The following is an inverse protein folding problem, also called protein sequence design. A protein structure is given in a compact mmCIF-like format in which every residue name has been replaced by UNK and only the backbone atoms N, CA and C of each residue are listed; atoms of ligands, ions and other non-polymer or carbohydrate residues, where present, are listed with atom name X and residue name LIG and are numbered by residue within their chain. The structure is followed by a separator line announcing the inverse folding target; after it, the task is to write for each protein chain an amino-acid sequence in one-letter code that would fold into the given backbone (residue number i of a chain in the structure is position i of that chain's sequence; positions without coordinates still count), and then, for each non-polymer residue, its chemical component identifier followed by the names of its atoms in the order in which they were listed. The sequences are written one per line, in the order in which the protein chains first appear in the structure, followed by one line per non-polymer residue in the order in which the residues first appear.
data_IF_468450603374
#
_entry.id   IF_468450603374
#
_cell.length_a   1.000
_cell.length_b   1.000
_cell.length_c   1.000
_cell.angle_alpha   90.00
_cell.angle_beta   90.00
_cell.angle_gamma   90.00
#
_symmetry.space_group_name_H-M   'P 1'
#
loop_
_entity.id
_entity.type
_entity.pdbx_description
1 polymer ?
#
# COMPACT_ATOMS: atom_id res chain seq x y z
N UNK A 1 -3.11 -11.58 29.16
CA UNK A 1 -1.96 -11.93 28.10
C UNK A 1 -2.31 -10.87 27.27
N UNK A 2 -1.59 -9.77 26.71
CA UNK A 2 -1.43 -8.87 25.04
C UNK A 2 -1.18 -9.90 24.08
N UNK A 3 -1.64 -9.86 23.06
CA UNK A 3 -1.45 -10.52 22.07
C UNK A 3 0.17 -10.50 21.45
N UNK A 4 1.48 -11.05 21.57
CA UNK A 4 2.33 -10.46 20.90
C UNK A 4 2.11 -10.30 19.35
N UNK A 5 2.58 -8.93 19.34
CA UNK A 5 2.66 -8.51 18.26
C UNK A 5 3.28 -9.07 17.15
N UNK A 6 3.40 -9.18 16.23
CA UNK A 6 3.49 -9.75 15.20
C UNK A 6 5.25 -8.85 14.48
N UNK A 7 6.23 -9.77 14.29
CA UNK A 7 7.23 -9.03 13.13
C UNK A 7 7.08 -9.05 12.04
N UNK A 8 7.02 -8.82 11.48
CA UNK A 8 6.92 -8.59 9.80
C UNK A 8 8.22 -7.66 8.60
N UNK A 9 9.71 -8.03 9.84
CA UNK A 9 10.64 -7.39 9.37
C UNK A 9 11.42 -8.11 8.26
N UNK A 10 10.98 -9.42 8.04
CA UNK A 10 10.98 -10.32 6.83
C UNK A 10 11.00 -9.68 5.90
N UNK A 11 9.59 -8.72 5.56
CA UNK A 11 8.66 -8.36 4.48
C UNK A 11 9.77 -7.38 3.92
N UNK A 12 11.11 -6.80 4.48
CA UNK A 12 12.06 -6.56 4.33
C UNK A 12 13.26 -6.54 3.53
N UNK A 13 13.10 -8.03 3.01
CA UNK A 13 13.92 -9.00 2.54
C UNK A 13 14.42 -8.20 1.13
N UNK A 14 15.71 -8.02 0.52
CA UNK A 14 15.60 -7.15 -0.26
C UNK A 14 15.84 -5.91 -0.70
N UNK A 15 15.53 -4.85 0.10
CA UNK A 15 14.79 -3.77 0.51
C UNK A 15 15.84 -3.18 1.19
N UNK A 16 16.46 -2.04 0.53
CA UNK A 16 17.77 -0.82 1.69
C UNK A 16 17.02 0.87 0.68
N UNK A 17 17.29 1.62 2.12
CA UNK A 17 17.13 3.15 2.11
C UNK A 17 17.36 3.93 0.07
N UNK A 18 18.05 2.66 -0.58
CA UNK A 18 18.75 3.60 -1.74
C UNK A 18 17.30 3.71 -2.20
N UNK A 19 17.09 1.96 -2.23
CA UNK A 19 16.38 1.74 -3.66
C UNK A 19 14.44 2.70 -2.93
N UNK A 20 14.27 2.84 -1.74
CA UNK A 20 13.32 3.38 -1.61
C UNK A 20 13.30 5.21 -1.96
N UNK A 21 15.09 6.10 -2.06
CA UNK A 21 15.22 7.06 -2.53
C UNK A 21 15.03 7.82 -4.07
N UNK A 22 15.63 6.14 -5.08
CA UNK A 22 15.29 5.62 -5.94
C UNK A 22 13.51 5.21 -7.06
N UNK A 23 12.78 5.47 -5.82
CA UNK A 23 11.83 5.36 -6.23
C UNK A 23 10.78 6.48 -7.23
N UNK A 24 9.99 7.20 -8.38
CA UNK A 24 9.97 7.78 -8.63
C UNK A 24 8.46 8.28 -8.31
N UNK A 25 8.27 9.59 -8.25
CA UNK A 25 7.48 10.45 -7.70
C UNK A 25 6.20 10.46 -8.39
N UNK A 26 4.87 10.06 -7.78
CA UNK A 26 3.63 9.96 -8.31
C UNK A 26 3.35 10.77 -9.17
N UNK A 27 3.63 11.64 -9.70
CA UNK A 27 3.33 12.79 -10.41
C UNK A 27 3.07 12.25 -11.80
N UNK A 28 3.79 11.39 -12.71
CA UNK A 28 2.75 10.55 -13.86
C UNK A 28 2.97 8.38 -13.71
N UNK A 29 1.84 8.43 -13.77
CA UNK A 29 1.69 6.77 -13.17
C UNK A 29 1.84 6.03 -14.20
N UNK A 30 1.85 6.53 -15.31
CA UNK A 30 2.51 5.78 -16.79
C UNK A 30 3.75 6.12 -16.94
N UNK A 31 4.65 6.87 -16.28
CA UNK A 31 6.13 6.55 -16.43
C UNK A 31 6.20 6.19 -15.53
N UNK A 32 6.53 5.39 -14.17
CA UNK A 32 6.46 4.79 -12.72
C UNK A 32 7.54 3.41 -13.50
N UNK A 33 8.84 3.52 -13.62
CA UNK A 33 9.49 2.69 -13.90
C UNK A 33 9.68 1.14 -12.26
N UNK A 34 9.84 1.92 -11.14
CA UNK A 34 9.19 0.94 -10.06
C UNK A 34 8.95 1.82 -8.63
N UNK A 35 7.74 1.20 -7.76
CA UNK A 35 7.27 2.13 -6.90
C UNK A 35 7.32 0.54 -5.95
N UNK A 36 7.47 1.42 -4.36
CA UNK A 36 8.07 0.42 -3.62
C UNK A 36 6.23 0.21 -2.98
N UNK A 37 5.83 -1.04 -2.66
CA UNK A 37 4.83 -1.77 -2.08
C UNK A 37 4.88 -2.42 -1.13
N UNK A 38 4.30 -2.12 0.11
CA UNK A 38 4.07 -3.24 1.12
C UNK A 38 3.05 -3.49 1.00
N UNK A 39 2.88 -4.96 0.61
CA UNK A 39 2.36 -5.94 -0.43
C UNK A 39 1.67 -7.11 0.69
N UNK A 40 0.15 -6.84 0.83
CA UNK A 40 -0.55 -7.69 1.56
C UNK A 40 -1.49 -8.96 1.43
N UNK A 41 -1.34 -9.89 1.66
CA UNK A 41 -2.38 -10.92 1.08
C UNK A 41 -2.52 -12.25 2.07
N UNK A 42 -3.81 -12.52 2.07
CA UNK A 42 -3.94 -13.57 2.80
C UNK A 42 -3.68 -15.32 2.46
N UNK A 43 -2.96 -15.12 1.09
CA UNK A 43 -2.09 -16.73 0.43
C UNK A 43 -0.88 -16.13 1.19
N UNK A 44 -0.27 -14.91 0.77
CA UNK A 44 1.32 -15.16 0.66
C UNK A 44 1.71 -14.07 1.81
N UNK A 45 1.22 -13.87 2.47
CA UNK A 45 2.13 -13.17 3.85
C UNK A 45 1.96 -11.72 3.36
N UNK A 46 2.93 -10.80 4.00
CA UNK A 46 3.48 -9.27 3.67
C UNK A 46 5.02 -9.46 2.97
N UNK A 47 5.08 -8.94 2.34
CA UNK A 47 6.12 -8.41 1.75
C UNK A 47 6.45 -7.09 1.26
N UNK A 48 7.24 -6.32 1.01
CA UNK A 48 7.93 -5.26 0.35
C UNK A 48 8.74 -5.45 -1.15
N UNK A 49 8.08 -4.64 -2.00
CA UNK A 49 8.67 -4.88 -3.61
C UNK A 49 8.63 -3.68 -4.10
N UNK A 50 9.72 -3.49 -4.89
CA UNK A 50 9.86 -2.58 -5.91
C UNK A 50 9.47 -2.45 -7.29
N UNK A 51 8.03 -2.41 -7.29
CA UNK A 51 7.53 -2.96 -8.84
C UNK A 51 6.33 -1.74 -9.40
N UNK A 52 6.32 -1.93 -11.07
CA UNK A 52 5.33 -1.52 -11.87
C UNK A 52 4.06 -1.10 -11.22
N UNK A 53 3.69 0.20 -11.11
CA UNK A 53 2.63 0.51 -10.98
C UNK A 53 1.39 -0.44 -11.86
N UNK A 54 1.45 0.01 -13.08
CA UNK A 54 0.62 -1.47 -13.95
C UNK A 54 1.45 -2.68 -14.39
N UNK A 55 0.64 -3.51 -15.52
CA UNK A 55 1.34 -4.42 -15.73
C UNK A 55 1.74 -3.93 -17.46
N UNK A 56 2.57 -5.16 -17.57
CA UNK A 56 3.13 -5.07 -18.93
C UNK A 56 1.82 -4.62 -20.34
N UNK A 57 0.33 -4.85 -19.88
CA UNK A 57 -0.57 -4.46 -20.58
C UNK A 57 -1.10 -3.06 -20.59
N UNK A 58 -0.30 -2.03 -19.24
CA UNK A 58 -0.70 -0.85 -18.50
C UNK A 58 -1.49 -0.61 -17.56
N UNK A 59 -2.20 -2.04 -17.21
CA UNK A 59 -3.54 -2.13 -16.18
C UNK A 59 -3.14 -2.38 -15.12
N UNK A 60 -4.09 -1.92 -13.67
CA UNK A 60 -3.85 -2.21 -12.77
C UNK A 60 -3.27 -3.95 -12.41
N UNK A 61 -2.79 -4.41 -11.70
CA UNK A 61 -2.26 -6.44 -12.13
C UNK A 61 -3.50 -7.14 -11.01
N UNK A 62 -4.18 -7.92 -12.08
CA UNK A 62 -5.23 -8.57 -11.71
C UNK A 62 -5.48 -9.02 -10.00
N UNK A 63 -4.75 -9.50 -9.56
CA UNK A 63 -4.61 -9.89 -8.11
C UNK A 63 -4.76 -8.91 -6.97
N UNK A 64 -4.27 -7.41 -7.65
CA UNK A 64 -4.71 -6.26 -6.91
C UNK A 64 -6.07 -6.04 -6.96
N UNK A 65 -6.76 -5.76 -8.64
CA UNK A 65 -8.29 -5.58 -9.14
C UNK A 65 -8.87 -6.46 -8.44
N UNK A 66 -8.64 -7.70 -8.37
CA UNK A 66 -9.67 -8.77 -7.57
C UNK A 66 -9.49 -8.78 -5.79
N UNK A 67 -8.70 -7.91 -5.53
CA UNK A 67 -8.60 -7.59 -4.31
C UNK A 67 -7.74 -9.35 -3.48
N UNK A 68 -7.00 -9.79 -4.25
CA UNK A 68 -6.30 -10.85 -3.57
C UNK A 68 -5.19 -10.71 -3.00
N UNK A 69 -4.52 -9.44 -3.54
CA UNK A 69 -3.33 -8.57 -2.72
C UNK A 69 -4.01 -7.52 -2.84
N UNK A 70 -3.44 -6.42 -1.48
CA UNK A 70 -3.55 -5.40 -1.26
C UNK A 70 -2.38 -4.81 -1.03
N UNK A 71 -1.95 -3.72 -2.48
CA UNK A 71 -0.79 -2.72 -2.22
C UNK A 71 -1.05 -1.41 -0.99
N UNK A 72 -0.46 -1.38 -0.87
CA UNK A 72 -0.24 -0.08 0.36
C UNK A 72 1.47 0.56 -0.10
N UNK A 73 1.16 1.43 -0.83
CA UNK A 73 2.48 2.61 -1.20
C UNK A 73 3.41 3.08 -0.08
N UNK A 74 4.39 2.52 -0.56
CA UNK A 74 5.35 3.50 0.65
C UNK A 74 5.95 4.48 -0.25
N UNK A 75 6.10 6.00 0.20
CA UNK A 75 6.65 6.91 0.00
C UNK A 75 7.99 6.87 -0.53
N UNK A 76 8.65 7.45 -1.95
CA UNK A 76 9.85 7.77 -1.56
C UNK A 76 10.44 8.40 -0.84
N UNK A 77 11.57 8.14 -0.48
CA UNK A 77 12.75 8.37 0.50
C UNK A 77 12.07 8.11 1.82
N UNK A 78 10.67 7.17 2.11
CA UNK A 78 10.57 6.54 3.82
C UNK A 78 11.52 6.25 4.35
N UNK A 79 12.05 6.56 5.48
CA UNK A 79 13.29 6.33 6.36
C UNK A 79 12.61 4.76 6.80
N UNK A 80 13.93 4.22 6.13
CA UNK A 80 13.80 2.78 5.89
C UNK A 80 14.23 2.04 7.50
N UNK A 81 14.83 2.63 8.48
CA UNK A 81 15.07 2.23 9.62
C UNK A 81 13.68 2.67 10.65
N UNK A 82 13.42 3.70 10.39
CA UNK A 82 11.50 3.77 10.76
C UNK A 82 10.48 3.14 10.34
N UNK A 83 11.02 2.32 9.22
CA UNK A 83 9.86 1.14 8.56
C UNK A 83 10.05 -0.08 8.87
N UNK A 84 11.65 -0.05 9.22
CA UNK A 84 11.97 -1.59 9.82
C UNK A 84 11.42 -1.56 11.61
N UNK A 85 11.48 -0.68 12.14
CA UNK A 85 11.29 -0.95 13.77
C UNK A 85 9.74 -0.68 13.63
N UNK A 86 9.25 -0.05 12.44
CA UNK A 86 7.43 -0.35 12.57
C UNK A 86 6.93 -1.43 12.54
N UNK A 87 7.41 -2.10 11.55
CA UNK A 87 7.20 -3.80 11.23
C UNK A 87 7.64 -4.54 12.21
N UNK A 88 9.01 -4.18 13.32
CA UNK A 88 9.33 -5.05 14.19
C UNK A 88 8.44 -4.97 15.55
N UNK A 89 7.10 -5.17 15.49
CA UNK A 89 6.06 -4.78 16.33
C UNK A 89 5.61 -3.80 16.63
N UNK A 90 6.02 -2.76 15.82
CA UNK A 90 5.25 -1.29 15.96
C UNK A 90 4.26 -1.21 15.35
N UNK A 91 3.86 -0.20 14.92
CA UNK A 91 2.03 0.35 14.82
C UNK A 91 2.19 -0.38 13.77
N UNK A 92 3.13 0.36 12.26
CA UNK A 92 2.74 -0.66 10.90
C UNK A 92 2.21 -1.81 10.74
N UNK A 93 3.16 -2.71 12.13
CA UNK A 93 2.86 -4.58 12.02
C UNK A 93 1.68 -4.48 12.69
N UNK A 94 1.33 -4.03 14.24
CA UNK A 94 -0.20 -3.54 14.27
C UNK A 94 -1.10 -3.82 13.15
N UNK A 95 -1.30 -2.62 12.44
CA UNK A 95 -2.06 -2.30 11.04
C UNK A 95 -2.49 -3.32 10.15
N UNK A 96 -0.94 -3.73 9.61
CA UNK A 96 -0.72 -5.13 8.69
C UNK A 96 -1.39 -6.38 9.20
N UNK A 97 -1.20 -6.93 10.60
CA UNK A 97 -1.66 -7.89 11.17
C UNK A 97 -3.69 -7.73 11.23
N UNK A 98 -4.05 -6.86 11.56
CA UNK A 98 -5.50 -6.17 11.55
C UNK A 98 -5.94 -6.37 10.43
N UNK A 99 -5.39 -5.51 8.89
CA UNK A 99 -5.73 -5.78 7.68
C UNK A 99 -5.60 -7.41 7.05
N UNK A 100 -4.72 -8.32 7.91
CA UNK A 100 -4.50 -9.82 7.26
C UNK A 100 -5.62 -11.01 7.95
N UNK A 101 -5.95 -10.12 9.20
CA UNK A 101 -7.19 -11.22 9.99
C UNK A 101 -7.88 -10.60 9.42
N UNK A 102 -8.62 -9.60 8.99
CA UNK A 102 -9.92 -9.27 8.01
C UNK A 102 -10.00 -9.24 6.53
N UNK A 103 -8.98 -9.91 6.15
CA UNK A 103 -8.76 -10.28 4.27
C UNK A 103 -9.57 -11.46 4.45
N UNK A 104 -10.73 -11.31 3.44
CA UNK A 104 -10.96 -12.58 3.13
C UNK A 104 -11.20 -13.03 2.03
N UNK A 105 -10.96 -13.93 1.50
CA UNK A 105 -10.48 -14.80 0.05
C UNK A 105 -11.20 -16.25 -0.03
N UNK A 106 -12.11 -15.78 -1.13
CA UNK A 106 -12.95 -16.61 -1.68
C UNK A 106 -11.93 -16.97 -2.98
N UNK A 107 -11.82 -18.49 -3.05
CA UNK A 107 -11.16 -19.03 -4.52
C UNK A 107 -12.04 -20.05 -5.62
N UNK A 108 -12.33 -19.78 -6.62
CA UNK A 108 -12.94 -20.72 -7.52
C UNK A 108 -11.68 -21.41 -8.09
N UNK A 109 -12.47 -22.38 -9.33
CA UNK A 109 -11.41 -22.93 -10.05
C UNK A 109 -11.04 -22.16 -11.54
N UNK A 110 -12.07 -20.95 -11.33
CA UNK A 110 -12.04 -19.90 -12.63
C UNK A 110 -10.82 -18.68 -12.31
N UNK A 111 -10.59 -18.61 -10.79
CA UNK A 111 -10.41 -17.65 -10.22
C UNK A 111 -10.14 -17.32 -8.85
N UNK A 112 -10.29 -15.55 -7.88
CA UNK A 112 -10.41 -15.43 -6.43
C UNK A 112 -10.83 -14.11 -6.42
N UNK A 113 -11.63 -13.56 -5.31
CA UNK A 113 -11.80 -12.91 -5.39
C UNK A 113 -11.23 -12.30 -3.52
N UNK A 114 -11.09 -10.86 -3.35
CA UNK A 114 -10.68 -10.82 -1.96
C UNK A 114 -11.94 -9.45 -1.56
N UNK A 115 -12.02 -9.78 -0.26
CA UNK A 115 -12.58 -8.74 0.02
C UNK A 115 -12.01 -8.36 1.85
N UNK A 116 -12.05 -6.56 2.13
CA UNK A 116 -11.60 -6.67 3.40
C UNK A 116 -13.43 -6.13 4.35
N UNK A 117 -13.09 -6.69 5.21
CA UNK A 117 -14.19 -6.51 6.44
C UNK A 117 -13.99 -4.72 6.63
N UNK A 118 -14.75 -4.41 7.70
CA UNK A 118 -15.09 -3.17 7.49
C UNK A 118 -13.54 -2.71 8.50
N UNK A 119 -13.63 -3.44 9.25
CA UNK A 119 -11.85 -3.26 10.61
C UNK A 119 -10.86 -3.11 9.90
N UNK A 120 -10.55 -4.10 8.73
CA UNK A 120 -9.66 -4.05 8.22
C UNK A 120 -9.42 -3.02 7.06
N UNK A 121 -10.44 -2.56 6.28
CA UNK A 121 -10.93 -1.63 5.62
C UNK A 121 -9.97 -0.38 6.37
N UNK A 122 -11.08 0.28 7.67
CA UNK A 122 -10.08 0.83 8.06
C UNK A 122 -8.53 1.31 8.91
N UNK A 123 -7.94 -0.17 9.06
CA UNK A 123 -6.67 -0.35 9.45
C UNK A 123 -5.78 -0.42 8.18
N UNK A 124 -6.44 -0.68 7.09
CA UNK A 124 -5.70 -0.15 5.95
C UNK A 124 -5.50 1.57 5.46
N UNK A 125 -6.65 2.17 5.74
CA UNK A 125 -6.57 3.28 5.58
C UNK A 125 -5.27 4.21 6.85
N UNK A 126 -5.90 3.94 7.98
CA UNK A 126 -4.86 4.20 8.98
C UNK A 126 -3.59 3.66 8.44
N UNK A 127 -2.98 2.86 8.24
CA UNK A 127 -1.56 2.02 7.34
C UNK A 127 -1.26 2.85 6.00
N UNK A 128 -2.09 3.55 5.22
CA UNK A 128 -1.76 4.55 4.33
C UNK A 128 -1.02 5.61 4.77
N UNK A 129 -2.20 5.96 6.14
CA UNK A 129 -1.49 7.60 6.53
C UNK A 129 -0.38 7.45 7.30
N UNK A 130 -0.29 5.93 8.02
CA UNK A 130 1.06 5.86 8.87
C UNK A 130 2.60 5.74 7.87
N UNK A 131 2.58 5.22 6.63
CA UNK A 131 3.10 5.20 5.88
C UNK A 131 3.72 6.64 4.74
N UNK A 132 2.96 7.70 5.10
CA UNK A 132 2.65 8.52 4.66
C UNK A 132 3.79 9.33 5.19
N UNK A 133 3.89 9.57 7.11
CA UNK A 133 4.55 9.86 7.81
C UNK A 133 5.91 9.30 8.18
N UNK A 134 6.45 8.82 7.13
CA UNK A 134 7.71 8.06 7.17
C UNK A 134 8.50 8.95 6.30
N UNK A 135 8.13 9.51 5.46
CA UNK A 135 8.72 10.74 5.10
C UNK A 135 9.80 11.61 5.94
N UNK A 136 11.01 11.25 5.69
CA UNK A 136 11.65 12.58 6.39
C UNK A 136 11.71 13.86 5.95
N UNK A 137 11.17 14.89 7.03
CA UNK A 137 10.61 16.55 6.60
C UNK A 137 11.81 17.10 5.55
N UNK A 138 13.33 16.37 5.68
CA UNK A 138 14.16 17.14 4.67
C UNK A 138 13.67 16.91 2.97
N UNK A 139 12.88 15.93 2.84
CA UNK A 139 12.28 15.57 1.49
C UNK A 139 10.94 15.89 1.18
N UNK A 140 10.32 17.31 1.63
CA UNK A 140 9.41 18.08 0.94
C UNK A 140 9.61 19.01 -0.51
N UNK A 141 9.22 18.07 -1.66
CA UNK A 141 8.12 19.40 -2.29
C UNK A 141 7.07 19.18 -1.34
N UNK A 142 6.57 20.33 -0.85
CA UNK A 142 4.89 20.88 -0.38
C UNK A 142 3.98 20.60 -1.65
N UNK A 143 3.20 20.05 -1.12
CA UNK A 143 1.87 20.24 -2.13
C UNK A 143 1.38 19.02 -3.60
N UNK A 144 1.82 17.87 -3.20
CA UNK A 144 1.12 17.19 -3.98
C UNK A 144 0.02 16.35 -3.40
N UNK A 145 -0.31 16.03 -2.03
CA UNK A 145 -0.99 15.19 -1.59
C UNK A 145 -2.46 15.85 -0.96
N UNK A 146 -2.55 17.14 -1.16
CA UNK A 146 -3.97 17.58 -1.15
C UNK A 146 -5.01 17.57 -2.28
N UNK A 147 -3.91 17.72 -3.28
CA UNK A 147 -4.53 17.98 -4.74
C UNK A 147 -5.44 16.35 -5.11
N UNK A 148 -4.67 15.47 -5.07
CA UNK A 148 -4.72 14.08 -5.49
C UNK A 148 -6.63 13.58 -4.61
N UNK A 149 -6.73 14.08 -3.32
CA UNK A 149 -7.77 13.61 -2.43
C UNK A 149 -9.01 14.57 -2.67
N UNK A 150 -8.90 16.01 -3.31
CA UNK A 150 -10.08 16.79 -3.91
C UNK A 150 -10.07 16.60 -4.97
N UNK A 151 -9.25 15.64 -5.71
CA UNK A 151 -10.22 15.12 -7.82
C UNK A 151 -11.03 14.08 -7.67
N UNK A 152 -10.85 13.40 -6.58
CA UNK A 152 -12.03 11.91 -6.18
C UNK A 152 -13.00 12.64 -5.44
N UNK A 153 -13.12 13.54 -5.06
CA UNK A 153 -14.91 14.06 -4.37
C UNK A 153 -14.99 15.47 -5.46
N UNK A 154 -14.51 15.36 -6.45
CA UNK A 154 -14.82 16.18 -7.65
C UNK A 154 -14.75 15.01 -9.06
N UNK A 155 -16.05 14.10 -9.35
CA UNK A 155 -16.48 14.00 -10.73
C UNK A 155 -17.78 14.33 -10.71
N UNK A 156 -18.08 15.01 -11.46
CA UNK A 156 -19.53 15.86 -11.46
C UNK A 156 -20.95 14.74 -11.80
N UNK A 157 -21.68 15.40 -10.61
CA UNK A 157 -23.31 15.44 -10.22
C UNK A 157 -23.69 15.60 -12.34
N UNK A 158 -24.85 15.12 -12.85
CA UNK A 158 -25.62 15.53 -13.99
C UNK A 158 -25.16 14.85 -15.45
N UNK A 159 -25.32 13.88 -15.40
CA UNK A 159 -25.94 13.34 -16.68
C UNK A 159 -27.35 14.14 -16.36
N UNK A 160 -28.07 14.61 -17.13
CA UNK A 160 -29.84 14.49 -17.08
C UNK A 160 -29.79 15.58 -18.20
N UNK A 161 -30.27 15.17 -19.40
CA UNK A 161 -31.69 15.66 -20.51
C UNK A 161 -31.37 16.55 -21.04
N UNK A 162 -31.98 16.02 -22.36
CA UNK A 162 -32.25 17.30 -23.40
C UNK A 162 -31.98 18.23 -24.33
#
# INVERSE_FOLDING_TARGET
MAPKLADFTDALWGINQAMLDETPDLTDVRRMEGVAYLKIGALHGVTVEVESALDETGDVPSLVCQGLVIRCLIPRGADFEALRLSLAGGEIARLVQAVLKGHEVELTPEGGTGRLSRGAQRAREQLLNTLAKLVPATNAPVAAWAAVRNRQAAAPEAALVH
#
